data_IF_377718132279
#
_entry.id   IF_377718132279
#
_cell.length_a   1.000
_cell.length_b   1.000
_cell.length_c   1.000
_cell.angle_alpha   90.00
_cell.angle_beta   90.00
_cell.angle_gamma   90.00
#
_symmetry.space_group_name_H-M   'P 1'
#
loop_
_entity.id
_entity.type
_entity.pdbx_description
1 polymer ?
#
# COMPACT_ATOMS: atom_id res chain seq x y z
N UNK A 1 -55.19 -34.69 -12.86
CA UNK A 1 -53.85 -34.75 -12.18
C UNK A 1 -52.97 -33.38 -12.94
N UNK A 2 -52.90 -32.50 -12.94
CA UNK A 2 -52.18 -30.95 -13.41
C UNK A 2 -51.12 -30.76 -12.41
N UNK A 3 -50.02 -31.26 -13.63
CA UNK A 3 -48.54 -31.18 -12.95
C UNK A 3 -48.20 -29.91 -12.85
N UNK A 4 -47.84 -29.08 -11.53
CA UNK A 4 -47.32 -27.56 -11.91
C UNK A 4 -45.99 -27.51 -12.28
N UNK A 5 -45.37 -27.37 -12.90
CA UNK A 5 -43.73 -26.86 -13.36
C UNK A 5 -43.34 -25.42 -12.96
N UNK A 6 -42.69 -25.81 -11.52
CA UNK A 6 -42.00 -24.56 -10.96
C UNK A 6 -40.80 -24.00 -11.40
N UNK A 7 -40.86 -22.94 -12.36
CA UNK A 7 -39.74 -22.47 -12.95
C UNK A 7 -39.11 -21.92 -11.92
N UNK A 8 -37.45 -22.13 -11.42
CA UNK A 8 -37.38 -21.09 -10.85
C UNK A 8 -36.06 -20.65 -11.59
N UNK A 9 -36.14 -18.81 -11.75
CA UNK A 9 -35.82 -18.30 -12.04
C UNK A 9 -34.50 -17.96 -11.49
N UNK A 10 -33.81 -18.09 -11.30
CA UNK A 10 -32.31 -17.76 -11.21
C UNK A 10 -31.55 -16.81 -11.99
N UNK A 11 -31.66 -15.63 -11.05
CA UNK A 11 -31.48 -13.95 -11.41
C UNK A 11 -30.31 -14.18 -10.63
N UNK A 12 -29.21 -14.71 -11.39
CA UNK A 12 -27.80 -13.82 -11.56
C UNK A 12 -27.23 -12.32 -11.55
N UNK A 13 -26.95 -12.00 -10.24
CA UNK A 13 -27.01 -10.38 -10.33
C UNK A 13 -25.72 -10.90 -10.68
N UNK A 14 -25.19 -10.32 -11.94
CA UNK A 14 -24.12 -10.02 -12.26
C UNK A 14 -23.72 -8.10 -12.07
N UNK A 15 -22.91 -8.37 -10.60
CA UNK A 15 -22.69 -6.76 -10.45
C UNK A 15 -22.08 -5.91 -11.66
N UNK A 16 -22.72 -5.24 -12.19
CA UNK A 16 -22.10 -4.56 -13.06
C UNK A 16 -20.97 -3.94 -12.79
N UNK A 17 -19.96 -4.58 -13.09
CA UNK A 17 -18.46 -3.63 -12.57
C UNK A 17 -18.46 -2.28 -13.89
N UNK A 18 -18.42 -1.02 -13.46
CA UNK A 18 -18.07 -0.17 -15.08
C UNK A 18 -16.73 -0.49 -16.06
N UNK A 19 -16.81 -0.94 -16.69
CA UNK A 19 -16.15 -1.30 -17.44
C UNK A 19 -14.95 0.24 -17.74
N UNK A 20 -13.62 -0.12 -17.78
CA UNK A 20 -12.11 1.16 -17.37
C UNK A 20 -12.23 1.77 -18.79
N UNK A 21 -12.36 3.11 -18.52
CA UNK A 21 -12.15 4.03 -19.81
C UNK A 21 -10.99 4.42 -20.14
N UNK A 22 -9.85 3.70 -19.53
CA UNK A 22 -8.59 3.85 -20.21
C UNK A 22 -7.85 2.13 -20.33
N UNK A 23 -7.23 1.69 -21.15
CA UNK A 23 -6.67 0.72 -21.58
C UNK A 23 -5.21 0.92 -20.95
N UNK A 24 -4.87 0.32 -20.04
CA UNK A 24 -2.83 0.66 -20.22
C UNK A 24 -2.63 -0.72 -20.06
N UNK A 25 -1.20 0.05 -20.52
CA UNK A 25 -0.17 -1.59 -20.75
C UNK A 25 0.64 -1.73 -19.93
N UNK A 26 0.82 -2.46 -19.59
CA UNK A 26 1.67 -2.95 -18.13
C UNK A 26 3.11 -2.94 -18.95
N UNK A 27 4.53 -2.49 -18.23
CA UNK A 27 5.40 -2.50 -18.60
C UNK A 27 6.34 -3.26 -17.51
N UNK A 28 5.97 -3.29 -16.53
CA UNK A 28 6.09 -3.88 -15.10
C UNK A 28 5.36 -3.76 -14.12
N UNK A 29 4.83 -5.73 -13.93
CA UNK A 29 3.91 -5.77 -12.50
C UNK A 29 4.25 -6.53 -11.84
N UNK A 30 4.43 -6.43 -10.82
CA UNK A 30 4.90 -7.09 -9.08
C UNK A 30 4.01 -8.34 -9.02
N UNK A 31 4.06 -9.22 -8.54
CA UNK A 31 3.23 -10.26 -7.70
C UNK A 31 2.86 -9.79 -6.93
N UNK A 32 1.37 -9.79 -6.42
CA UNK A 32 0.82 -9.06 -5.05
C UNK A 32 0.08 -10.37 -4.60
N UNK A 33 -0.24 -9.99 -3.25
CA UNK A 33 -1.87 -10.72 -2.51
C UNK A 33 -2.67 -9.69 -2.66
N UNK A 34 -3.82 -10.29 -2.85
CA UNK A 34 -5.32 -9.49 -3.05
C UNK A 34 -5.40 -8.57 -2.58
N UNK A 35 -6.15 -7.38 -2.98
CA UNK A 35 -6.43 -6.22 -2.35
C UNK A 35 -7.36 -6.19 -1.44
N UNK A 36 -7.23 -5.66 -0.47
CA UNK A 36 -7.93 -5.42 0.72
C UNK A 36 -8.86 -4.74 1.03
N UNK A 37 -9.96 -4.23 1.73
CA UNK A 37 -11.03 -3.31 2.16
C UNK A 37 -10.71 -2.80 3.55
N UNK A 38 -10.20 -1.67 3.66
CA UNK A 38 -9.28 -1.19 4.82
C UNK A 38 -11.16 -0.21 5.44
N UNK A 39 -11.84 -0.58 4.99
CA UNK A 39 -13.33 0.03 5.48
C UNK A 39 -13.35 1.24 6.03
N UNK A 40 -13.97 1.90 7.30
CA UNK A 40 -13.69 2.77 7.64
C UNK A 40 -12.68 3.42 8.96
N UNK A 41 -11.65 3.04 8.78
CA UNK A 41 -10.64 2.88 9.40
C UNK A 41 -9.26 3.76 8.59
N UNK A 42 -8.45 4.52 9.72
CA UNK A 42 -7.64 5.35 9.47
C UNK A 42 -6.29 4.82 9.38
N UNK A 43 -6.25 3.27 8.84
CA UNK A 43 -5.08 2.54 8.44
C UNK A 43 -4.75 2.75 7.12
N UNK A 44 -5.08 3.11 6.42
CA UNK A 44 -4.33 3.20 4.76
C UNK A 44 -2.77 2.89 4.67
N UNK A 45 -2.21 3.67 5.48
CA UNK A 45 -0.71 3.44 6.30
C UNK A 45 -0.15 2.35 6.20
N UNK A 46 -1.08 1.14 7.35
CA UNK A 46 -0.62 -0.09 7.44
C UNK A 46 -0.89 -1.20 6.31
N UNK A 47 -1.87 -0.93 5.87
CA UNK A 47 -2.33 -1.49 4.53
C UNK A 47 -1.44 -1.22 3.30
N UNK A 48 -1.57 -0.16 3.07
CA UNK A 48 -0.03 0.24 2.36
C UNK A 48 1.32 -0.41 2.21
N UNK A 49 1.50 -0.03 3.48
CA UNK A 49 3.18 -0.53 4.33
C UNK A 49 3.42 -2.28 3.94
N UNK A 50 2.07 -3.03 4.63
CA UNK A 50 2.33 -4.24 4.49
C UNK A 50 1.82 -4.59 3.31
N UNK A 51 1.38 -4.36 2.39
CA UNK A 51 1.35 -4.94 0.76
C UNK A 51 2.61 -4.39 0.36
N UNK A 52 3.76 -3.69 0.70
CA UNK A 52 4.61 -3.24 0.38
C UNK A 52 5.85 -4.37 0.46
N UNK A 53 5.41 -4.67 1.76
CA UNK A 53 6.83 -5.84 2.54
C UNK A 53 6.15 -6.99 1.90
N UNK A 54 4.94 -7.52 1.37
CA UNK A 54 4.24 -8.05 1.03
C UNK A 54 4.54 -8.59 -0.54
N UNK A 55 4.79 -7.45 -1.45
CA UNK A 55 5.11 -7.88 -2.67
C UNK A 55 7.02 -7.67 -2.74
N UNK A 56 7.47 -7.37 -1.78
CA UNK A 56 8.68 -7.86 -1.94
C UNK A 56 8.94 -9.20 -1.80
N UNK A 57 8.50 -9.58 -0.90
CA UNK A 57 8.89 -11.35 -0.55
C UNK A 57 8.48 -12.08 -1.77
N UNK A 58 7.05 -11.85 -2.11
CA UNK A 58 6.43 -12.61 -3.34
C UNK A 58 7.16 -12.04 -4.62
N UNK A 59 7.49 -11.02 -4.80
CA UNK A 59 8.66 -10.91 -6.26
C UNK A 59 9.97 -11.61 -5.90
N UNK A 60 10.25 -12.32 -4.80
CA UNK A 60 11.66 -13.12 -4.55
C UNK A 60 11.44 -14.40 -4.13
N UNK A 61 9.84 -14.84 -4.89
CA UNK A 61 9.50 -16.63 -4.80
C UNK A 61 8.55 -16.52 -3.62
N UNK A 62 8.85 -15.88 -2.48
CA UNK A 62 8.27 -16.08 -1.25
C UNK A 62 6.57 -16.24 -0.81
N UNK A 63 6.03 -16.89 -0.15
CA UNK A 63 4.73 -16.75 0.23
C UNK A 63 4.80 -16.00 1.34
N UNK A 64 4.31 -15.31 1.66
CA UNK A 64 3.54 -13.81 2.47
C UNK A 64 2.19 -13.24 2.67
N UNK A 65 1.56 -13.62 3.42
CA UNK A 65 0.35 -12.51 3.22
C UNK A 65 0.15 -12.30 4.55
N UNK A 66 0.06 -10.68 4.68
CA UNK A 66 -0.04 -10.32 6.28
C UNK A 66 -1.44 -10.43 6.95
N UNK A 67 -1.62 -9.53 7.99
CA UNK A 67 -2.67 -9.28 8.43
C UNK A 67 -2.90 -7.87 8.66
N UNK A 68 -3.12 -6.98 8.61
CA UNK A 68 -3.69 -5.78 8.74
C UNK A 68 -4.36 -5.62 9.91
N UNK A 69 -5.44 -6.34 10.18
CA UNK A 69 -6.34 -7.11 11.64
C UNK A 69 -5.67 -7.02 12.65
N UNK A 70 -4.46 -7.69 12.59
CA UNK A 70 -3.28 -7.99 13.72
C UNK A 70 -3.04 -6.48 13.74
N UNK A 71 -2.24 -5.81 13.31
CA UNK A 71 -1.72 -4.26 13.68
C UNK A 71 -3.28 -3.11 14.09
N UNK A 72 -4.87 -3.20 13.44
CA UNK A 72 -5.86 -2.29 14.15
C UNK A 72 -5.91 -3.05 15.82
N UNK A 73 -5.51 -4.64 15.77
CA UNK A 73 -6.19 -5.67 17.46
C UNK A 73 -4.70 -4.60 18.17
N UNK A 74 -3.57 -4.71 17.61
CA UNK A 74 -2.43 -4.42 18.65
C UNK A 74 -2.24 -2.48 19.07
N UNK A 75 -2.62 -1.96 17.59
CA UNK A 75 -2.94 -0.09 18.43
C UNK A 75 -3.80 0.27 19.32
N UNK A 76 -4.71 -0.83 18.95
CA UNK A 76 -6.19 -0.38 19.57
C UNK A 76 -6.92 0.79 19.52
N UNK A 77 -7.06 1.29 18.62
CA UNK A 77 -7.29 2.70 18.04
C UNK A 77 -7.66 2.65 16.46
N UNK A 78 -8.91 2.25 16.12
CA UNK A 78 -9.29 2.18 14.74
C UNK A 78 -8.84 3.24 14.29
N UNK A 79 -9.18 4.86 14.73
CA UNK A 79 -8.67 6.32 14.20
C UNK A 79 -7.57 6.95 14.36
N UNK A 80 -6.50 6.14 14.81
CA UNK A 80 -5.13 6.19 14.31
C UNK A 80 -4.63 6.49 13.19
N UNK A 81 -4.19 7.80 12.94
CA UNK A 81 -3.48 8.48 11.97
C UNK A 81 -2.20 7.66 11.99
N UNK A 82 -0.61 7.83 10.71
CA UNK A 82 0.14 7.39 10.87
C UNK A 82 0.69 7.34 9.28
N UNK A 83 1.83 6.82 9.53
CA UNK A 83 2.91 6.84 8.49
C UNK A 83 3.18 5.50 8.06
N UNK A 84 3.68 5.35 6.95
CA UNK A 84 4.63 3.68 6.17
C UNK A 84 5.65 3.49 7.98
N UNK A 85 6.49 4.91 8.22
CA UNK A 85 7.14 4.21 9.23
C UNK A 85 6.26 4.21 10.73
N UNK A 86 5.42 4.97 10.97
CA UNK A 86 4.59 4.04 11.87
C UNK A 86 4.31 2.65 11.96
N UNK A 87 3.99 1.92 11.01
CA UNK A 87 4.04 0.37 10.75
C UNK A 87 5.27 -0.07 11.28
N UNK A 88 6.16 0.12 10.54
CA UNK A 88 7.75 -0.09 10.91
C UNK A 88 8.08 -0.26 12.43
N UNK A 89 7.80 1.03 12.89
CA UNK A 89 7.51 1.19 14.41
C UNK A 89 6.81 0.47 14.99
N UNK A 90 5.36 -0.10 14.87
CA UNK A 90 4.69 -0.87 15.62
C UNK A 90 5.18 -2.72 15.26
N UNK A 91 5.31 -3.09 14.01
CA UNK A 91 6.49 -4.28 13.80
C UNK A 91 6.87 -4.66 14.70
N UNK A 92 8.20 -3.31 14.79
CA UNK A 92 9.33 -3.82 15.63
C UNK A 92 8.90 -3.92 17.09
N UNK A 93 7.95 -3.03 17.61
CA UNK A 93 7.71 -3.51 19.06
C UNK A 93 6.49 -4.43 19.34
N UNK A 94 5.80 -4.89 18.69
CA UNK A 94 4.77 -5.99 18.56
C UNK A 94 4.86 -7.04 17.89
N UNK A 95 5.41 -7.32 16.80
CA UNK A 95 5.39 -8.39 15.52
C UNK A 95 4.31 -8.15 14.40
N UNK A 96 4.47 -9.28 13.68
CA UNK A 96 3.38 -9.06 12.66
C UNK A 96 3.01 -10.56 13.07
N UNK A 97 1.51 -10.98 12.20
CA UNK A 97 1.23 -12.41 11.85
C UNK A 97 0.92 -12.54 10.50
N UNK A 98 1.38 -13.62 10.20
CA UNK A 98 0.23 -13.72 9.02
C UNK A 98 -1.00 -13.83 8.77
N UNK A 99 -1.79 -13.09 7.54
CA UNK A 99 -3.51 -13.53 7.70
C UNK A 99 -4.02 -14.53 7.78
N UNK A 100 -3.58 -15.57 7.42
CA UNK A 100 -4.28 -16.62 8.34
C UNK A 100 -4.85 -17.27 9.67
N UNK A 101 -3.65 -16.32 10.12
CA UNK A 101 -3.42 -16.34 11.92
C UNK A 101 -4.50 -15.40 12.39
N UNK A 102 -4.80 -14.36 11.90
CA UNK A 102 -5.69 -13.16 11.96
C UNK A 102 -6.57 -12.45 11.34
N UNK A 103 -7.01 -13.40 10.11
CA UNK A 103 -7.69 -12.99 9.32
C UNK A 103 -8.80 -11.83 8.69
N UNK A 104 -9.20 -11.52 10.47
CA UNK A 104 -10.47 -10.28 10.06
C UNK A 104 -10.87 -10.17 11.60
N UNK A 105 -12.10 -8.85 11.35
CA UNK A 105 -12.23 -8.28 12.90
C UNK A 105 -12.97 -8.75 13.64
N UNK A 106 -13.62 -10.01 13.38
CA UNK A 106 -14.26 -11.33 14.37
C UNK A 106 -13.41 -11.31 15.27
N UNK A 107 -12.35 -11.98 14.82
CA UNK A 107 -11.30 -12.09 16.28
C UNK A 107 -10.85 -11.52 16.88
N UNK A 108 -11.15 -9.83 17.17
CA UNK A 108 -10.93 -8.44 18.03
C UNK A 108 -11.65 -9.25 19.10
N UNK A 109 -12.32 -10.25 19.28
CA UNK A 109 -12.91 -10.35 20.94
C UNK A 109 -11.68 -11.79 21.45
N UNK A 110 -11.09 -12.30 20.96
CA UNK A 110 -10.00 -12.81 21.16
C UNK A 110 -8.75 -12.47 21.39
N UNK A 111 -7.72 -12.91 22.80
CA UNK A 111 -6.50 -12.57 22.66
C UNK A 111 -5.88 -12.23 21.24
N UNK A 112 -4.33 -11.64 21.06
CA UNK A 112 -3.73 -11.37 20.31
C UNK A 112 -2.80 -12.48 20.02
N UNK A 113 -2.99 -13.40 18.61
CA UNK A 113 -2.20 -14.63 18.57
C UNK A 113 -0.37 -14.37 19.60
N UNK A 114 -0.33 -15.78 20.18
CA UNK A 114 1.03 -15.80 20.90
C UNK A 114 2.02 -15.98 19.99
N UNK A 115 1.36 -16.99 18.98
CA UNK A 115 2.21 -17.71 18.11
C UNK A 115 1.75 -17.78 16.58
N UNK A 116 2.74 -17.44 15.87
CA UNK A 116 2.55 -17.92 14.42
C UNK A 116 2.99 -19.07 13.81
N UNK A 117 2.84 -20.00 12.94
CA UNK A 117 2.62 -21.48 12.65
C UNK A 117 3.32 -21.28 11.04
N UNK A 118 4.34 -21.61 10.36
CA UNK A 118 5.25 -21.13 9.16
C UNK A 118 5.81 -22.43 8.91
N UNK A 119 5.61 -23.22 8.11
CA UNK A 119 6.65 -24.25 7.08
C UNK A 119 6.98 -24.96 8.81
N UNK A 120 5.68 -25.48 9.07
CA UNK A 120 6.06 -26.69 10.33
C UNK A 120 6.61 -26.21 11.62
N UNK A 121 6.91 -24.71 11.59
CA UNK A 121 7.87 -24.41 13.26
C UNK A 121 6.38 -23.30 13.47
N UNK A 122 6.98 -22.84 15.19
CA UNK A 122 6.08 -21.81 15.50
C UNK A 122 6.93 -20.55 15.94
N UNK A 123 6.45 -19.72 15.81
CA UNK A 123 7.23 -18.38 15.83
C UNK A 123 6.11 -17.66 16.84
N UNK A 124 6.80 -16.78 17.73
CA UNK A 124 5.95 -15.49 17.88
C UNK A 124 5.68 -14.50 17.19
N UNK A 125 4.70 -13.66 17.28
CA UNK A 125 5.18 -12.46 16.34
C UNK A 125 6.23 -11.26 16.01
N UNK A 126 6.70 -11.60 16.80
CA UNK A 126 8.16 -10.62 16.81
C UNK A 126 9.27 -11.39 15.82
N UNK A 127 9.05 -13.00 16.63
CA UNK A 127 10.70 -13.90 15.96
C UNK A 127 9.97 -13.49 14.45
N UNK A 128 8.32 -13.83 13.67
CA UNK A 128 7.96 -13.79 12.47
C UNK A 128 8.15 -12.43 11.78
N UNK A 129 8.20 -11.25 12.83
CA UNK A 129 8.50 -10.21 12.02
C UNK A 129 9.43 -9.74 11.37
N UNK A 130 10.98 -10.74 12.08
CA UNK A 130 12.15 -10.22 11.83
C UNK A 130 12.51 -11.40 10.37
N UNK A 131 11.77 -12.35 9.89
CA UNK A 131 11.38 -13.03 8.81
C UNK A 131 11.19 -12.46 7.68
N UNK A 132 10.30 -11.08 8.26
CA UNK A 132 9.71 -10.70 6.99
C UNK A 132 9.99 -9.06 7.15
N UNK A 133 10.40 -8.53 8.11
CA UNK A 133 10.71 -7.06 7.88
C UNK A 133 11.99 -6.99 8.81
N UNK A 134 13.04 -7.14 8.47
CA UNK A 134 14.14 -6.60 8.77
C UNK A 134 14.04 -5.06 9.46
N UNK A 135 14.99 -4.64 10.82
CA UNK A 135 14.61 -3.52 11.43
C UNK A 135 14.91 -2.07 10.52
N UNK A 136 16.05 -2.70 10.15
CA UNK A 136 16.79 -1.30 9.08
C UNK A 136 16.63 -1.69 7.56
N UNK A 137 15.88 -2.65 7.13
CA UNK A 137 15.09 -2.69 5.79
C UNK A 137 15.15 -1.78 5.16
N UNK A 138 14.11 -0.65 5.27
CA UNK A 138 13.57 0.22 4.53
C UNK A 138 14.31 1.45 5.22
N UNK A 139 14.22 2.19 3.96
CA UNK A 139 14.45 3.95 4.41
C UNK A 139 12.85 4.62 3.67
N UNK A 140 13.32 6.21 4.31
CA UNK A 140 11.89 6.86 4.15
C UNK A 140 12.44 8.06 3.52
N UNK A 141 12.06 8.37 2.36
CA UNK A 141 12.06 9.51 1.48
C UNK A 141 11.40 10.73 1.46
N UNK A 142 11.86 11.79 1.22
CA UNK A 142 10.59 12.97 1.20
C UNK A 142 11.27 14.19 -0.59
N UNK A 143 10.36 14.55 -0.85
CA UNK A 143 10.53 15.81 -1.37
C UNK A 143 9.89 16.97 -0.80
N UNK A 144 10.83 17.82 0.24
CA UNK A 144 10.52 19.53 0.68
C UNK A 144 11.04 20.44 0.32
N UNK A 145 11.14 21.23 -0.42
CA UNK A 145 12.11 22.49 -0.75
C UNK A 145 11.88 23.34 0.42
N UNK A 146 11.32 23.39 1.54
CA UNK A 146 11.63 23.82 2.79
C UNK A 146 12.88 23.36 3.47
N UNK A 147 13.65 22.35 3.33
CA UNK A 147 14.32 21.71 3.81
C UNK A 147 15.49 20.76 3.12
N UNK A 148 16.85 21.20 3.55
CA UNK A 148 17.96 21.09 2.50
C UNK A 148 17.82 19.61 2.14
N UNK A 149 18.13 19.08 0.78
CA UNK A 149 18.78 18.04 0.49
C UNK A 149 20.39 17.57 0.93
N UNK A 150 19.82 16.12 0.49
CA UNK A 150 20.87 15.35 1.03
C UNK A 150 20.85 15.30 2.44
N UNK A 151 19.63 15.61 3.42
CA UNK A 151 19.83 15.67 4.79
C UNK A 151 18.59 14.74 5.28
N UNK A 152 18.58 14.14 6.28
CA UNK A 152 17.54 13.46 7.55
C UNK A 152 17.23 14.73 7.95
N UNK A 153 15.71 14.54 7.35
CA UNK A 153 14.32 15.58 8.01
C UNK A 153 13.43 15.15 8.29
N UNK A 154 13.00 15.60 9.51
CA UNK A 154 11.97 15.56 10.34
C UNK A 154 10.31 16.34 9.83
N UNK A 155 9.43 15.71 9.37
CA UNK A 155 8.50 16.50 8.63
C UNK A 155 7.35 16.98 9.56
N UNK A 156 7.02 18.21 10.21
CA UNK A 156 6.14 18.53 10.80
C UNK A 156 4.90 17.89 10.49
N UNK A 157 4.16 16.79 10.13
CA UNK A 157 2.88 16.40 9.78
C UNK A 157 2.28 16.09 11.09
N UNK A 158 1.26 15.99 11.19
CA UNK A 158 0.41 15.60 11.84
C UNK A 158 0.37 13.74 12.15
N UNK A 159 0.29 13.16 11.23
CA UNK A 159 0.51 11.93 11.00
C UNK A 159 2.11 10.60 11.43
N UNK A 160 3.14 12.00 11.70
CA UNK A 160 4.61 11.93 11.95
C UNK A 160 4.48 12.13 13.05
N UNK A 161 3.68 11.89 13.99
CA UNK A 161 3.86 12.32 15.42
C UNK A 161 4.82 11.28 16.62
N UNK A 162 5.34 9.77 15.95
CA UNK A 162 6.66 9.84 16.32
C UNK A 162 7.81 10.54 16.10
N UNK A 163 7.96 11.59 15.38
CA UNK A 163 9.18 11.89 14.70
C UNK A 163 9.98 11.30 14.22
N UNK A 164 9.67 10.70 13.32
CA UNK A 164 10.83 9.87 12.15
C UNK A 164 10.85 10.66 11.19
N UNK A 165 12.25 10.30 11.01
CA UNK A 165 13.23 10.83 10.18
C UNK A 165 12.89 10.02 8.20
N UNK A 166 12.99 11.06 7.63
CA UNK A 166 13.10 10.86 6.30
C UNK A 166 14.22 11.73 5.47
N UNK A 167 14.66 10.90 4.69
CA UNK A 167 16.01 11.57 4.10
C UNK A 167 15.26 12.47 2.61
N UNK A 168 15.81 13.26 2.43
CA UNK A 168 15.11 14.59 1.87
C UNK A 168 16.02 14.81 0.21
N UNK A 169 15.12 14.39 -0.75
CA UNK A 169 16.04 14.50 -1.86
C UNK A 169 14.82 15.41 -3.10
N UNK A 170 15.37 16.18 -4.21
CA UNK A 170 14.68 16.65 -4.86
C UNK A 170 13.99 15.71 -5.65
N UNK A 171 12.51 16.28 -6.05
CA UNK A 171 11.03 15.66 -6.35
C UNK A 171 11.43 14.97 -7.98
N UNK A 172 12.44 15.37 -8.85
CA UNK A 172 12.42 14.29 -9.64
C UNK A 172 13.37 13.18 -9.54
N UNK A 173 14.61 13.64 -8.81
CA UNK A 173 15.53 12.33 -8.18
C UNK A 173 14.59 11.20 -7.28
N UNK A 174 13.53 12.03 -6.20
CA UNK A 174 12.81 10.85 -5.80
C UNK A 174 11.51 10.26 -6.66
N UNK A 175 10.96 10.80 -7.92
CA UNK A 175 10.46 9.85 -8.89
C UNK A 175 11.25 9.06 -9.66
N UNK A 176 12.50 9.46 -10.02
CA UNK A 176 13.76 8.29 -10.34
C UNK A 176 13.89 7.56 -9.79
N UNK A 177 13.98 7.52 -8.28
CA UNK A 177 14.51 6.37 -7.63
C UNK A 177 13.32 5.49 -7.58
N UNK A 178 11.65 6.08 -7.53
CA UNK A 178 10.44 5.10 -7.33
C UNK A 178 10.69 4.27 -8.98
N UNK A 179 10.89 4.58 -9.90
CA UNK A 179 10.87 4.36 -11.02
C UNK A 179 11.82 3.16 -11.28
N UNK A 180 12.79 3.14 -10.74
CA UNK A 180 13.85 2.63 -10.89
C UNK A 180 13.45 1.26 -10.15
N UNK A 181 13.32 1.12 -8.60
CA UNK A 181 12.77 0.61 -7.69
C UNK A 181 12.04 -0.43 -8.11
N UNK A 182 10.81 -0.34 -8.75
CA UNK A 182 9.66 -1.00 -9.70
C UNK A 182 10.41 -1.27 -10.79
N UNK A 183 11.04 -0.70 -11.70
CA UNK A 183 11.87 -1.58 -12.73
C UNK A 183 12.77 -2.71 -12.34
N UNK A 184 13.48 -2.24 -11.28
CA UNK A 184 14.14 -3.39 -10.47
C UNK A 184 13.47 -4.43 -9.58
N UNK A 185 12.00 -4.77 -9.97
CA UNK A 185 11.01 -5.24 -9.27
C UNK A 185 11.40 -5.10 -7.84
N UNK A 186 11.35 -4.35 -7.11
CA UNK A 186 10.92 -3.81 -5.79
C UNK A 186 9.63 -2.83 -5.44
N UNK A 187 8.94 -2.74 -5.04
CA UNK A 187 7.75 -2.32 -4.28
C UNK A 187 7.72 -0.93 -3.78
N UNK A 188 7.13 0.17 -4.01
CA UNK A 188 7.59 0.88 -2.77
C UNK A 188 6.32 1.27 -2.04
N UNK A 189 5.83 1.85 -1.04
CA UNK A 189 5.14 2.72 -0.22
C UNK A 189 5.19 4.12 -0.84
N UNK A 190 4.19 4.28 -0.87
CA UNK A 190 3.65 5.59 -1.30
C UNK A 190 2.80 6.60 -0.59
N UNK A 191 2.76 7.87 -0.07
CA UNK A 191 2.58 8.54 1.14
C UNK A 191 1.89 10.06 0.37
N UNK A 192 1.20 10.26 0.01
CA UNK A 192 1.02 11.53 -0.25
C UNK A 192 -0.77 12.15 -0.44
N UNK A 193 -1.18 13.06 -1.30
CA UNK A 193 -2.60 13.80 -1.82
C UNK A 193 -3.08 13.22 -2.67
N UNK A 194 -4.68 12.88 -1.60
CA UNK A 194 -5.18 12.17 -3.09
C UNK A 194 -6.60 13.33 -3.18
N UNK A 195 -6.47 14.76 -2.29
CA UNK A 195 -7.90 15.15 -2.32
C UNK A 195 -7.77 16.09 -3.84
N UNK A 196 -7.27 15.61 -4.85
CA UNK A 196 -7.17 16.69 -5.85
C UNK A 196 -8.69 16.36 -6.91
N UNK A 197 -8.83 16.77 -7.62
CA UNK A 197 -10.20 16.78 -8.46
C UNK A 197 -9.68 15.38 -9.52
N UNK A 198 -8.63 15.24 -10.17
CA UNK A 198 -7.64 14.19 -10.91
C UNK A 198 -7.38 13.00 -10.07
N UNK A 199 -7.79 12.89 -8.87
CA UNK A 199 -8.07 11.64 -8.34
C UNK A 199 -9.39 10.83 -8.33
N UNK A 200 -10.16 9.89 -8.66
CA UNK A 200 -11.04 9.08 -8.77
C UNK A 200 -10.89 7.86 -8.54
N UNK A 201 -11.28 7.29 -7.26
CA UNK A 201 -10.82 5.42 -7.51
C UNK A 201 -11.73 5.40 -7.73
N UNK A 202 -13.48 5.64 -8.27
CA UNK A 202 -14.62 4.28 -9.07
C UNK A 202 -13.43 4.31 -9.98
N UNK A 203 -13.00 5.52 -11.20
CA UNK A 203 -12.34 5.50 -12.32
C UNK A 203 -11.26 4.97 -12.50
N UNK A 204 -10.47 4.37 -10.64
CA UNK A 204 -9.33 3.86 -10.82
C UNK A 204 -8.10 4.75 -10.97
N UNK A 205 -8.06 6.05 -11.32
CA UNK A 205 -6.89 6.88 -12.06
C UNK A 205 -6.78 8.18 -11.10
N UNK A 206 -5.92 8.61 -11.28
CA UNK A 206 -5.34 9.75 -10.44
C UNK A 206 -4.19 10.42 -11.51
N UNK A 207 -4.43 11.70 -12.16
CA UNK A 207 -3.72 12.22 -13.23
C UNK A 207 -3.55 13.83 -13.57
N UNK A 208 -4.96 14.56 -12.99
CA UNK A 208 -5.42 15.61 -12.87
C UNK A 208 -4.80 15.97 -11.51
N UNK A 209 -3.95 17.25 -11.03
CA UNK A 209 -3.70 18.05 -10.14
C UNK A 209 -3.20 19.91 -9.85
N UNK A 210 -3.73 19.77 -9.65
CA UNK A 210 -2.96 21.13 -8.87
C UNK A 210 -1.50 21.48 -8.64
N UNK A 211 -0.77 22.61 -8.36
CA UNK A 211 -0.27 23.14 -8.08
C UNK A 211 0.66 23.59 -6.45
N UNK A 212 -0.86 23.14 -5.84
CA UNK A 212 -0.69 23.24 -4.21
C UNK A 212 0.42 22.22 -3.61
N UNK A 213 0.72 22.65 -2.63
CA UNK A 213 1.57 21.38 -1.66
C UNK A 213 0.71 20.57 -1.75
N UNK A 214 1.34 19.54 -1.23
CA UNK A 214 0.63 17.98 -0.98
C UNK A 214 0.26 17.99 0.16
N UNK A 215 -0.87 17.14 0.51
CA UNK A 215 -1.14 17.14 2.01
C UNK A 215 -1.29 15.48 2.25
N UNK A 216 -1.03 15.24 3.30
CA UNK A 216 -0.80 13.77 3.96
C UNK A 216 -1.67 13.20 4.29
N UNK A 217 -2.74 12.21 3.57
CA UNK A 217 -4.04 12.15 3.68
C UNK A 217 -4.46 10.48 3.54
N UNK A 218 -3.51 9.88 2.65
CA UNK A 218 -3.47 8.54 1.84
C UNK A 218 -2.39 7.56 1.65
N UNK A 219 -2.21 6.18 1.61
CA UNK A 219 -1.43 5.74 1.62
C UNK A 219 -1.74 4.60 0.25
N UNK A 220 -0.43 4.16 -0.94
CA UNK A 220 -1.10 3.54 -1.56
C UNK A 220 0.36 2.21 -1.62
N UNK A 221 0.25 0.96 -1.97
CA UNK A 221 1.78 0.34 -2.43
C UNK A 221 1.55 0.83 -4.11
N UNK A 222 3.07 1.15 -4.36
CA UNK A 222 2.81 0.54 -6.26
C UNK A 222 3.43 -0.33 -6.40
N UNK A 223 2.78 -1.42 -7.51
CA UNK A 223 3.64 -2.68 -7.42
C UNK A 223 3.50 -2.50 -9.24
N UNK A 224 3.80 -1.65 -9.92
CA UNK A 224 3.95 -1.54 -11.40
C UNK A 224 3.90 -0.48 -12.20
N UNK A 225 4.52 -0.05 -13.58
CA UNK A 225 4.98 0.75 -14.05
C UNK A 225 3.66 0.20 -15.26
N UNK A 226 3.13 1.38 -16.10
CA UNK A 226 2.12 1.04 -17.26
C UNK A 226 2.30 2.56 -18.18
N UNK A 227 1.84 2.30 -19.48
CA UNK A 227 1.58 3.06 -20.25
C UNK A 227 0.14 3.57 -20.35
N UNK A 228 -0.11 4.43 -20.74
CA UNK A 228 -1.62 4.72 -21.44
C UNK A 228 -1.29 5.08 -22.93
N UNK A 229 -2.58 4.95 -23.60
CA UNK A 229 -2.71 4.95 -25.32
C UNK A 229 -1.97 6.21 -25.92
N UNK A 230 -1.11 7.21 -25.08
CA UNK A 230 -0.84 8.35 -25.70
C UNK A 230 0.61 8.11 -25.02
N UNK A 231 1.11 6.82 -24.43
CA UNK A 231 2.70 6.79 -23.95
C UNK A 231 2.96 7.64 -23.02
N UNK A 232 1.85 7.60 -22.27
CA UNK A 232 2.56 8.35 -20.64
C UNK A 232 2.86 7.75 -19.66
N UNK A 233 3.80 8.15 -19.08
CA UNK A 233 4.14 7.18 -18.00
C UNK A 233 3.06 6.69 -16.45
N UNK A 234 2.72 5.98 -16.52
CA UNK A 234 1.74 5.79 -15.18
C UNK A 234 2.51 4.79 -13.68
N UNK A 235 1.72 4.79 -13.05
CA UNK A 235 2.53 3.70 -11.70
C UNK A 235 0.92 3.11 -11.30
N UNK A 236 0.99 1.76 -11.22
CA UNK A 236 0.50 0.75 -10.66
C UNK A 236 -0.11 0.67 -9.13
N UNK A 237 -1.04 1.56 -8.85
CA UNK A 237 -1.20 1.50 -7.33
C UNK A 237 -1.97 0.57 -6.92
N UNK A 238 -1.88 0.00 -5.89
CA UNK A 238 -2.23 -1.09 -4.87
C UNK A 238 -2.97 -0.60 -4.14
N UNK A 239 -4.49 -0.29 -3.64
CA UNK A 239 -5.13 0.45 -2.75
C UNK A 239 -5.91 -0.41 -1.83
N UNK A 240 -6.30 0.01 -0.72
CA UNK A 240 -6.80 -0.97 0.03
C UNK A 240 -8.87 -0.48 0.08
N UNK A 241 -9.40 -0.14 -0.61
CA UNK A 241 -10.50 0.67 -0.41
C UNK A 241 -11.58 -0.62 -1.24
N UNK A 242 -10.78 -1.65 -1.16
CA UNK A 242 -11.42 -2.93 -2.14
C UNK A 242 -11.93 -2.57 -3.11
N UNK A 243 -12.23 -3.96 -3.77
CA UNK A 243 -12.10 -4.05 -5.62
C UNK A 243 -13.15 -3.58 -6.34
N UNK A 244 -14.08 -2.67 -6.13
CA UNK A 244 -15.17 -2.04 -6.29
C UNK A 244 -15.21 -0.94 -7.72
N UNK A 245 -13.78 -0.84 -8.22
CA UNK A 245 -13.13 0.26 -9.09
C UNK A 245 -13.17 -0.37 -10.70
N UNK A 246 -12.89 0.38 -11.51
CA UNK A 246 -12.96 -0.29 -12.92
C UNK A 246 -11.01 -0.82 -12.70
N UNK A 247 -10.75 -1.22 -11.93
CA UNK A 247 -9.58 -1.76 -12.52
C UNK A 247 -9.36 -3.08 -11.13
N UNK A 248 -10.63 -2.94 -10.64
CA UNK A 248 -10.47 -4.04 -9.40
C UNK A 248 -9.97 -3.67 -7.89
N UNK A 249 -9.95 -2.61 -7.80
CA UNK A 249 -9.25 -2.47 -6.72
C UNK A 249 -7.76 -1.60 -6.72
N UNK A 250 -7.03 -1.76 -8.03
CA UNK A 250 -5.94 -1.02 -8.66
C UNK A 250 -6.32 0.04 -9.09
N UNK A 251 -5.38 1.00 -9.32
CA UNK A 251 -5.46 2.49 -9.75
C UNK A 251 -4.27 2.94 -10.46
N UNK A 252 -4.17 3.52 -11.32
CA UNK A 252 -3.23 4.03 -12.61
C UNK A 252 -2.56 5.87 -12.03
N UNK A 253 -1.61 6.09 -11.42
CA UNK A 253 -1.13 7.31 -10.92
C UNK A 253 -0.48 7.82 -11.90
N UNK A 254 -0.44 9.11 -12.88
CA UNK A 254 0.47 9.57 -13.77
C UNK A 254 1.82 10.03 -13.08
N UNK A 255 2.91 9.98 -13.87
CA UNK A 255 4.56 10.59 -13.44
C UNK A 255 4.12 11.49 -12.94
N UNK A 256 3.56 12.68 -12.93
CA UNK A 256 3.19 13.88 -12.79
C UNK A 256 2.50 14.04 -11.52
N UNK A 257 1.47 13.26 -11.34
CA UNK A 257 0.78 13.41 -10.05
C UNK A 257 1.35 12.86 -8.79
N UNK A 258 1.90 12.19 -9.17
CA UNK A 258 3.08 10.84 -8.12
C UNK A 258 4.39 12.32 -7.86
N UNK A 259 4.58 12.73 -8.87
CA UNK A 259 6.04 13.84 -8.28
C UNK A 259 5.56 14.80 -7.60
N UNK A 260 4.12 15.31 -7.53
CA UNK A 260 3.99 16.46 -7.67
C UNK A 260 3.38 16.30 -6.07
N UNK A 261 2.47 14.91 -5.84
CA UNK A 261 1.86 14.71 -4.75
C UNK A 261 1.92 13.92 -3.59
N UNK A 262 3.08 13.86 -3.93
CA UNK A 262 3.87 12.77 -2.75
C UNK A 262 4.48 13.54 -1.55
N UNK A 263 4.40 13.01 -0.20
CA UNK A 263 4.51 13.61 0.61
C UNK A 263 5.74 12.51 1.29
N UNK A 264 6.07 10.86 1.42
CA UNK A 264 6.81 10.33 1.44
C UNK A 264 6.63 9.33 0.26
N UNK A 265 7.47 8.44 0.24
CA UNK A 265 7.78 7.30 -0.35
C UNK A 265 8.70 6.48 0.57
N UNK A 266 8.53 4.64 0.63
CA UNK A 266 9.29 3.95 1.72
C UNK A 266 9.44 2.73 0.30
N UNK A 267 10.51 2.42 1.13
CA UNK A 267 11.52 1.80 0.12
C UNK A 267 12.45 0.71 0.37
N UNK A 268 12.77 -0.58 0.08
CA UNK A 268 14.26 -1.69 0.54
C UNK A 268 15.21 -0.32 0.54
N UNK A 269 16.17 -0.33 1.27
CA UNK A 269 17.46 -0.14 1.02
C UNK A 269 18.11 -0.60 -0.01
N UNK A 270 17.59 -1.83 -0.49
CA UNK A 270 18.37 -2.19 -1.84
C UNK A 270 17.81 -1.47 -2.58
N UNK A 271 16.64 -1.53 -2.62
CA UNK A 271 16.22 -0.35 -4.02
C UNK A 271 16.80 0.80 -4.28
N UNK A 272 16.97 1.47 -2.93
CA UNK A 272 17.28 2.75 -3.36
C UNK A 272 18.96 2.51 -3.97
N UNK A 273 19.51 1.64 -3.94
CA UNK A 273 20.93 1.13 -3.90
C UNK A 273 22.12 1.26 -3.11
N UNK A 274 21.74 1.19 -1.54
CA UNK A 274 22.37 1.28 -0.61
C UNK A 274 22.40 -0.29 -0.09
N UNK A 275 23.67 -0.94 0.09
CA UNK A 275 23.66 -2.41 0.31
C UNK A 275 23.06 -2.91 1.80
#
# INVERSE_FOLDING_TARGET
>A
MKRLALFLLTVCLVACQKAPKVVFTDEVRLPMTPVKNQGQTNLCWAYAMLSTIETEHIARGDSVHLSPFYIERVVKRKQLRGMGATLLNIIRRHGIVSYDAYPDTSYHHLPAPRWVFMLGARYTPLEFAHSVCAPDEYIALTSNENYPYYKEVVLDLPDNWEHNSFLNIPKDSLLAHVEQAIRNRHAVCWEGDTHERGFSFEEGIADRHNHSAPTDNHCMAIVGIARDPQHRLFFTMKNSWGTHNAYKGLMYMSAEYLRDKTVAVFMTKEAYGIP
#
